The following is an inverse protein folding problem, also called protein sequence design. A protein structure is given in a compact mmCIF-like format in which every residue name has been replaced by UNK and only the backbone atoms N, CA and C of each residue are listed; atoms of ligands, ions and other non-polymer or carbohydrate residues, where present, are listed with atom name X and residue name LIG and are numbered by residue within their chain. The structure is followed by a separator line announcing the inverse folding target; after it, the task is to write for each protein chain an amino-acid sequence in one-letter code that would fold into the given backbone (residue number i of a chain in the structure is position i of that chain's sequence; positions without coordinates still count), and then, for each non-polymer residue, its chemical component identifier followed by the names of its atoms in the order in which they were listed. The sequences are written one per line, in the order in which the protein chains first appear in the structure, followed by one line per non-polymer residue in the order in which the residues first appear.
data_IF_655433699306
#
_entry.id   IF_655433699306
#
_cell.length_a   1.000
_cell.length_b   1.000
_cell.length_c   1.000
_cell.angle_alpha   90.00
_cell.angle_beta   90.00
_cell.angle_gamma   90.00
#
_symmetry.space_group_name_H-M   'P 1'
#
loop_
_entity.id
_entity.type
_entity.pdbx_description
1 polymer ?
#
# COMPACT_ATOMS: atom_id res chain seq x y z
N UNK A 1 -35.22 17.32 15.75
CA UNK A 1 -34.51 16.77 14.59
C UNK A 1 -33.41 16.00 15.06
N UNK A 2 -33.49 15.07 14.93
CA UNK A 2 -32.33 13.88 15.42
C UNK A 2 -31.83 13.46 14.02
N UNK A 3 -30.52 14.26 14.03
CA UNK A 3 -29.64 13.68 13.09
C UNK A 3 -29.30 11.82 12.96
N UNK A 4 -29.20 11.30 11.77
CA UNK A 4 -29.36 9.86 12.22
C UNK A 4 -28.25 9.19 12.55
N UNK A 5 -28.15 8.12 13.71
CA UNK A 5 -26.86 7.60 14.06
C UNK A 5 -26.26 6.81 12.50
N UNK A 6 -25.24 7.70 12.33
CA UNK A 6 -24.51 6.69 11.41
C UNK A 6 -23.89 5.05 11.96
N UNK A 7 -24.03 3.81 10.81
CA UNK A 7 -24.12 2.46 11.26
C UNK A 7 -22.75 2.52 11.17
N UNK A 8 -22.44 1.38 11.95
CA UNK A 8 -20.86 1.22 11.93
C UNK A 8 -20.15 0.87 10.31
N UNK A 9 -20.72 0.20 9.83
CA UNK A 9 -19.72 0.18 8.43
C UNK A 9 -20.34 1.42 7.52
N UNK A 10 -21.03 2.77 7.48
CA UNK A 10 -20.50 3.78 7.17
C UNK A 10 -19.60 4.96 7.63
N UNK A 11 -19.37 4.36 9.32
CA UNK A 11 -18.55 4.78 9.90
C UNK A 11 -16.85 4.07 9.12
N UNK A 12 -17.22 2.97 8.95
CA UNK A 12 -15.88 2.36 8.34
C UNK A 12 -15.39 2.66 7.32
N UNK A 13 -16.46 2.79 6.07
CA UNK A 13 -16.35 3.47 4.82
C UNK A 13 -15.79 5.23 5.07
N UNK A 14 -16.09 5.67 5.79
CA UNK A 14 -15.45 7.42 5.87
C UNK A 14 -14.51 7.33 6.46
N UNK A 15 -13.52 6.07 7.01
CA UNK A 15 -12.65 6.24 7.35
C UNK A 15 -10.95 6.21 6.25
N UNK A 16 -11.54 5.32 5.51
CA UNK A 16 -10.88 5.23 3.98
C UNK A 16 -10.81 5.82 3.10
N UNK A 17 -11.66 7.32 2.44
CA UNK A 17 -11.96 8.10 1.74
C UNK A 17 -11.15 8.96 2.00
N UNK A 18 -9.74 9.45 1.47
CA UNK A 18 -9.19 10.61 1.60
C UNK A 18 -8.95 11.51 0.54
N UNK A 19 -8.66 12.96 0.68
CA UNK A 19 -8.61 13.16 -0.68
C UNK A 19 -7.34 13.37 -0.89
N UNK A 20 -6.92 13.21 -2.14
CA UNK A 20 -5.16 12.77 -2.83
C UNK A 20 -4.63 13.99 -2.43
N UNK A 21 -3.34 13.70 -1.90
CA UNK A 21 -2.90 15.34 -1.43
C UNK A 21 -2.10 15.72 -2.82
N UNK A 22 -1.86 14.60 -4.04
CA UNK A 22 -0.91 14.76 -4.54
C UNK A 22 -2.15 14.77 -6.29
N UNK A 23 -3.38 15.37 -5.95
CA UNK A 23 -4.42 15.17 -7.21
C UNK A 23 -3.71 16.31 -8.19
N UNK A 24 -4.27 16.47 -9.50
CA UNK A 24 -3.86 16.72 -10.58
C UNK A 24 -4.89 16.71 -11.39
N UNK A 25 -5.78 17.63 -12.10
CA UNK A 25 -7.00 17.34 -12.59
C UNK A 25 -6.57 16.85 -13.97
N UNK A 26 -5.50 17.26 -14.87
CA UNK A 26 -4.99 16.96 -16.47
C UNK A 26 -3.45 16.56 -16.13
N UNK A 27 -3.13 15.29 -15.20
CA UNK A 27 -1.77 14.50 -15.00
C UNK A 27 -2.28 13.23 -15.72
N UNK A 28 -1.14 13.02 -16.26
CA UNK A 28 -1.48 11.57 -17.28
C UNK A 28 -0.58 11.07 -16.47
N UNK A 29 -0.24 11.05 -15.51
CA UNK A 29 -0.23 10.04 -14.21
C UNK A 29 -1.30 9.53 -13.35
N UNK A 30 -1.67 8.24 -13.37
CA UNK A 30 -2.61 7.81 -12.82
C UNK A 30 -2.85 8.07 -11.15
N UNK A 31 -1.58 8.19 -10.63
CA UNK A 31 -1.44 8.07 -9.08
C UNK A 31 -1.70 9.73 -8.75
N UNK A 32 -1.86 10.53 -9.82
CA UNK A 32 -1.54 12.53 -9.49
C UNK A 32 -3.43 12.67 -9.98
N UNK A 33 -3.90 11.43 -11.30
CA UNK A 33 -5.35 12.03 -11.56
C UNK A 33 -6.65 11.55 -10.33
N UNK A 34 -5.79 10.56 -9.76
CA UNK A 34 -6.81 10.00 -9.07
C UNK A 34 -7.22 11.38 -8.06
N UNK A 35 -8.67 11.43 -7.86
CA UNK A 35 -8.90 12.50 -6.61
C UNK A 35 -9.25 11.85 -5.27
N UNK A 36 -9.64 10.74 -5.14
CA UNK A 36 -9.67 9.98 -3.55
C UNK A 36 -9.15 8.82 -3.77
N UNK A 37 -8.55 8.79 -2.31
CA UNK A 37 -7.63 7.22 -1.85
C UNK A 37 -8.57 6.86 -1.29
N UNK A 38 -9.48 5.42 -1.85
CA UNK A 38 -10.18 4.75 -1.21
C UNK A 38 -10.32 3.64 -0.14
N UNK A 39 -8.38 3.65 0.07
CA UNK A 39 -8.07 2.57 0.79
C UNK A 39 -6.43 2.86 1.44
N UNK A 40 -6.29 2.82 3.05
CA UNK A 40 -5.06 3.17 3.33
C UNK A 40 -4.49 1.09 3.71
N UNK A 41 -3.35 1.38 3.81
CA UNK A 41 -2.05 -0.09 3.87
C UNK A 41 -0.92 0.78 4.66
N UNK A 42 -0.11 -0.03 5.19
CA UNK A 42 1.11 0.39 5.55
C UNK A 42 2.53 -0.66 4.69
N UNK A 43 3.38 0.00 4.78
CA UNK A 43 4.36 -0.44 4.10
C UNK A 43 5.74 -0.67 5.24
N UNK A 44 6.53 -1.63 5.20
CA UNK A 44 7.78 -1.07 5.99
C UNK A 44 8.84 -1.85 5.40
N UNK A 45 10.05 -0.95 4.59
CA UNK A 45 11.04 -1.34 4.43
C UNK A 45 12.60 -1.01 5.08
N UNK A 46 13.56 -1.55 4.65
CA UNK A 46 14.92 -1.99 5.58
C UNK A 46 15.78 -1.11 4.63
N UNK A 47 15.54 -0.28 3.26
CA UNK A 47 15.96 0.05 2.02
C UNK A 47 17.25 1.27 3.13
N UNK A 48 18.51 0.90 2.61
CA UNK A 48 19.19 2.23 3.27
C UNK A 48 19.15 2.05 4.76
N UNK A 49 18.94 0.78 5.65
CA UNK A 49 19.15 1.05 7.02
C UNK A 49 19.99 -0.40 7.09
N UNK A 50 19.70 -1.26 6.38
CA UNK A 50 20.14 -2.84 6.67
C UNK A 50 19.92 -3.64 4.91
N UNK A 51 20.93 -4.47 4.39
CA UNK A 51 21.41 -5.11 3.30
C UNK A 51 21.61 -6.49 3.71
N UNK A 52 21.68 -7.34 2.76
CA UNK A 52 21.81 -8.74 2.97
C UNK A 52 22.62 -9.31 1.93
N UNK A 53 23.45 -10.48 2.15
CA UNK A 53 23.78 -11.26 0.99
C UNK A 53 23.55 -12.23 1.38
N UNK A 54 22.91 -13.33 0.73
CA UNK A 54 22.80 -14.54 0.72
C UNK A 54 21.72 -14.98 2.59
N UNK A 55 21.99 -15.92 3.28
CA UNK A 55 21.03 -16.47 4.73
C UNK A 55 19.74 -16.88 4.64
N UNK A 56 18.99 -17.32 5.12
CA UNK A 56 17.85 -17.55 5.46
C UNK A 56 17.05 -16.91 6.51
N UNK A 57 15.95 -16.61 5.63
CA UNK A 57 15.03 -15.40 6.22
C UNK A 57 13.83 -15.82 6.78
N UNK A 58 13.61 -15.73 8.02
CA UNK A 58 12.52 -16.77 8.92
C UNK A 58 11.03 -15.30 8.88
N UNK A 59 10.22 -15.43 8.52
CA UNK A 59 9.30 -14.35 8.57
C UNK A 59 7.61 -15.35 8.71
N UNK A 60 7.51 -15.15 10.06
CA UNK A 60 5.86 -15.65 10.52
C UNK A 60 4.73 -14.53 10.96
N UNK A 61 4.09 -14.83 9.88
CA UNK A 61 2.62 -13.53 9.93
C UNK A 61 1.50 -14.38 9.97
N UNK A 62 0.90 -14.04 10.27
CA UNK A 62 -0.63 -14.36 10.40
C UNK A 62 -1.56 -13.15 9.25
N UNK A 63 -2.02 -13.64 8.42
CA UNK A 63 -2.69 -12.75 7.44
C UNK A 63 -4.56 -13.29 7.60
N UNK A 64 -4.86 -11.88 7.64
CA UNK A 64 -6.49 -12.18 7.79
C UNK A 64 -6.68 -11.99 6.25
N UNK A 65 -7.21 -13.23 5.31
CA UNK A 65 -8.22 -13.63 4.47
C UNK A 65 -9.28 -12.99 4.16
N UNK A 66 -9.18 -11.48 2.96
CA UNK A 66 -10.40 -10.80 2.62
C UNK A 66 -10.20 -10.36 0.94
N UNK A 67 -11.42 -10.58 0.51
CA UNK A 67 -11.35 -10.30 -0.67
C UNK A 67 -10.31 -9.22 -0.80
N UNK A 68 -9.54 -8.94 -2.52
CA UNK A 68 -9.08 -7.67 -2.45
C UNK A 68 -7.29 -7.10 -1.80
N UNK A 69 -7.59 -8.62 -0.58
CA UNK A 69 -5.99 -7.99 0.51
C UNK A 69 -5.00 -8.85 -0.59
N UNK A 70 -3.79 -8.17 -0.89
CA UNK A 70 -2.71 -8.72 -1.52
C UNK A 70 -1.68 -8.11 -0.30
N UNK A 71 -1.07 -9.38 0.61
CA UNK A 71 -0.08 -8.99 1.29
C UNK A 71 1.27 -9.81 0.69
N UNK A 72 2.18 -9.26 1.09
CA UNK A 72 3.59 -9.38 0.20
C UNK A 72 4.67 -9.06 1.38
N UNK A 73 5.98 -10.44 1.33
CA UNK A 73 6.82 -10.39 2.18
C UNK A 73 8.00 -10.73 0.82
N UNK A 74 8.88 -9.66 0.68
CA UNK A 74 10.16 -9.24 -0.60
C UNK A 74 10.83 -8.81 -0.24
N UNK A 75 12.07 -9.08 -1.30
CA UNK A 75 13.52 -8.33 -1.09
C UNK A 75 13.73 -7.66 -2.60
N UNK A 76 14.91 -6.65 -2.22
CA UNK A 76 15.08 -5.94 -3.87
C UNK A 76 16.54 -6.16 -3.75
N UNK A 77 16.76 -6.06 -4.69
CA UNK A 77 18.37 -6.07 -5.05
C UNK A 77 18.93 -4.19 -4.37
N UNK A 78 19.86 -3.82 -4.10
CA UNK A 78 20.37 -2.17 -3.57
C UNK A 78 20.88 -1.62 -4.71
N UNK A 79 21.42 -2.43 -5.80
CA UNK A 79 21.69 -1.53 -6.53
C UNK A 79 21.04 -1.67 -8.07
N UNK A 80 20.08 -3.04 -8.42
CA UNK A 80 19.68 -3.25 -9.78
C UNK A 80 18.39 -2.49 -9.66
N UNK A 81 18.01 -1.66 -11.09
CA UNK A 81 16.88 -1.62 -11.46
C UNK A 81 15.74 -2.39 -11.82
N UNK A 82 14.34 -2.03 -11.44
CA UNK A 82 13.61 -3.07 -11.37
C UNK A 82 13.33 -3.78 -12.98
N UNK A 83 13.86 -3.06 -13.74
CA UNK A 83 13.99 -3.50 -15.26
C UNK A 83 14.80 -4.84 -15.65
N UNK A 84 16.15 -4.85 -14.75
CA UNK A 84 16.68 -5.77 -14.85
C UNK A 84 16.71 -6.78 -14.27
N UNK A 85 16.14 -7.09 -12.77
CA UNK A 85 15.70 -7.83 -12.10
C UNK A 85 14.69 -9.00 -12.82
N UNK A 86 14.23 -8.65 -13.69
CA UNK A 86 12.88 -9.43 -14.12
C UNK A 86 13.27 -10.24 -15.77
N UNK A 87 14.83 -10.22 -16.08
CA UNK A 87 15.29 -10.63 -17.03
C UNK A 87 15.89 -12.21 -17.27
N UNK A 88 16.04 -12.71 -16.01
CA UNK A 88 16.95 -13.46 -15.87
C UNK A 88 15.76 -14.87 -15.21
#
# INVERSE_FOLDING_TARGET
MYQGRKTRSELLDLRTRISNPNYQQQSNNWKENTTFIEYTSLSLTTRGLYSWKYGVFEVKAKIKTQNGLWPAIWFLGVEDEWSEIAKN
#
